data_IF_396781294533
#
_entry.id   IF_396781294533
#
_cell.length_a   1.000
_cell.length_b   1.000
_cell.length_c   1.000
_cell.angle_alpha   90.00
_cell.angle_beta   90.00
_cell.angle_gamma   90.00
#
_symmetry.space_group_name_H-M   'P 1'
#
loop_
_entity.id
_entity.type
_entity.pdbx_description
1 polymer ?
#
# COMPACT_ATOMS: atom_id res chain seq x y z
N UNK A 1 -6.62 -22.90 -15.74
CA UNK A 1 -6.57 -21.60 -15.84
C UNK A 1 -6.75 -21.07 -14.07
N UNK A 2 -5.61 -20.43 -14.29
CA UNK A 2 -5.79 -20.00 -12.78
C UNK A 2 -6.73 -18.34 -12.83
N UNK A 3 -7.88 -18.43 -12.23
CA UNK A 3 -9.04 -17.96 -11.88
C UNK A 3 -7.90 -16.07 -11.68
N UNK A 4 -8.09 -14.97 -12.57
CA UNK A 4 -7.58 -13.97 -12.19
C UNK A 4 -8.37 -13.73 -10.67
N UNK A 5 -7.63 -13.12 -10.16
CA UNK A 5 -8.10 -12.95 -8.73
C UNK A 5 -9.11 -11.72 -8.55
N UNK A 6 -10.11 -11.92 -8.08
CA UNK A 6 -11.15 -10.98 -8.08
C UNK A 6 -11.21 -9.70 -7.10
N UNK A 7 -10.16 -8.53 -8.00
CA UNK A 7 -9.46 -7.51 -7.58
C UNK A 7 -10.41 -6.58 -8.41
N UNK A 8 -10.86 -5.50 -7.16
CA UNK A 8 -11.57 -4.57 -6.92
C UNK A 8 -10.70 -3.52 -7.34
N UNK A 9 -10.88 -2.54 -8.49
CA UNK A 9 -9.87 -1.43 -8.26
C UNK A 9 -11.00 0.09 -7.80
N UNK A 10 -10.23 0.35 -6.54
CA UNK A 10 -11.18 1.68 -6.18
C UNK A 10 -9.99 2.72 -6.54
N UNK A 11 -11.39 3.59 -7.25
CA UNK A 11 -11.02 4.66 -8.15
C UNK A 11 -10.15 6.25 -6.63
N UNK A 12 -8.67 6.70 -7.27
CA UNK A 12 -8.55 7.55 -6.42
C UNK A 12 -10.14 8.74 -5.46
N UNK A 13 -10.06 9.31 -5.13
CA UNK A 13 -11.25 10.10 -3.99
C UNK A 13 -10.78 11.58 -4.38
N UNK A 14 -9.60 11.71 -4.62
CA UNK A 14 -9.13 12.72 -5.34
C UNK A 14 -8.12 12.97 -7.13
N UNK A 15 -8.43 14.18 -7.48
CA UNK A 15 -7.68 13.57 -8.83
C UNK A 15 -6.00 13.69 -8.53
N UNK A 16 -5.38 13.00 -9.32
CA UNK A 16 -3.80 12.03 -8.90
C UNK A 16 -3.55 11.58 -7.63
N UNK A 17 -3.84 11.49 -6.64
CA UNK A 17 -4.58 10.36 -5.89
C UNK A 17 -4.17 8.89 -6.56
N UNK A 18 -3.81 7.93 -5.54
CA UNK A 18 -3.31 6.28 -5.97
C UNK A 18 -4.75 5.88 -6.21
N UNK A 19 -4.71 4.73 -7.25
CA UNK A 19 -6.29 3.86 -7.46
C UNK A 19 -5.45 3.04 -6.30
N UNK A 20 -6.12 2.25 -6.18
CA UNK A 20 -6.14 1.15 -5.03
C UNK A 20 -6.63 -0.25 -5.17
N UNK A 21 -6.21 -1.23 -5.60
CA UNK A 21 -6.50 -2.68 -5.81
C UNK A 21 -7.01 -3.60 -4.67
N UNK A 22 -8.02 -4.01 -4.47
CA UNK A 22 -8.58 -4.56 -3.07
C UNK A 22 -9.10 -5.55 -3.50
N UNK A 23 -8.49 -6.92 -2.91
CA UNK A 23 -9.12 -8.51 -2.37
C UNK A 23 -9.72 -8.59 -1.25
N UNK A 24 -11.30 -9.46 -1.43
CA UNK A 24 -12.20 -9.02 0.00
C UNK A 24 -11.80 -8.07 0.96
N UNK A 25 -11.77 -6.33 0.16
CA UNK A 25 -11.92 -5.31 1.21
C UNK A 25 -10.05 -5.37 1.21
N UNK A 26 -9.46 -6.09 1.52
CA UNK A 26 -8.07 -5.40 1.89
C UNK A 26 -7.56 -4.75 0.46
N UNK A 27 -6.63 -3.74 0.86
CA UNK A 27 -5.52 -3.24 -0.26
C UNK A 27 -4.26 -4.20 -0.67
N UNK A 28 -4.12 -4.70 -1.45
CA UNK A 28 -3.10 -5.38 -1.77
C UNK A 28 -2.11 -4.72 -3.02
N UNK A 29 -2.41 -3.85 -3.07
CA UNK A 29 -1.95 -3.06 -4.44
C UNK A 29 -2.04 -1.85 -5.00
N UNK A 30 -1.39 -0.39 -5.32
CA UNK A 30 -1.79 0.37 -5.90
C UNK A 30 -1.11 1.68 -6.49
N UNK A 31 -2.17 2.17 -7.53
CA UNK A 31 -0.58 2.63 -8.68
C UNK A 31 -1.09 4.45 -8.27
N UNK A 32 -0.48 5.13 -8.97
CA UNK A 32 0.22 6.27 -9.19
C UNK A 32 0.48 7.02 -9.97
N UNK A 33 -0.09 7.91 -10.31
CA UNK A 33 1.07 8.78 -11.53
C UNK A 33 2.20 9.55 -10.59
N UNK A 34 3.36 8.95 -10.72
CA UNK A 34 4.58 10.24 -10.10
C UNK A 34 4.72 11.43 -10.79
N UNK A 35 5.09 12.29 -9.99
CA UNK A 35 5.52 13.70 -10.26
C UNK A 35 6.66 13.78 -11.16
N UNK A 36 7.72 12.53 -11.99
CA UNK A 36 8.64 12.59 -12.56
C UNK A 36 8.48 13.34 -14.26
N UNK A 37 9.09 13.94 -14.29
CA UNK A 37 9.15 14.84 -15.65
C UNK A 37 8.32 13.93 -17.14
N UNK A 38 8.54 12.43 -17.10
CA UNK A 38 8.11 11.60 -17.84
C UNK A 38 6.57 11.37 -17.81
N UNK A 39 5.92 11.69 -17.09
CA UNK A 39 4.85 11.40 -16.24
C UNK A 39 4.42 9.90 -16.11
N UNK A 40 5.61 9.10 -15.77
CA UNK A 40 5.44 8.02 -15.42
C UNK A 40 4.73 7.35 -14.23
N UNK A 41 4.18 6.07 -14.62
CA UNK A 41 2.98 5.38 -13.00
C UNK A 41 3.82 4.25 -12.39
N UNK A 42 3.93 4.77 -10.94
CA UNK A 42 4.20 3.65 -10.18
C UNK A 42 2.99 3.01 -10.12
N UNK A 43 3.49 1.49 -10.46
CA UNK A 43 3.10 0.55 -9.23
C UNK A 43 3.30 -0.04 -7.96
N UNK A 44 2.82 -0.66 -6.62
CA UNK A 44 3.67 -1.12 -6.00
C UNK A 44 2.04 -2.18 -5.15
N UNK A 45 3.00 -3.38 -5.14
CA UNK A 45 2.58 -4.46 -4.91
C UNK A 45 2.90 -5.01 -3.41
N UNK A 46 1.90 -5.17 -2.75
CA UNK A 46 2.60 -5.64 -0.83
C UNK A 46 2.23 -7.53 -0.89
N UNK A 47 3.45 -8.19 -1.31
CA UNK A 47 3.36 -9.57 -0.88
C UNK A 47 3.65 -9.48 0.90
N UNK A 48 3.75 -8.81 1.54
CA UNK A 48 3.86 -8.71 2.90
C UNK A 48 3.74 -7.81 3.65
N UNK A 49 3.55 -7.51 5.29
CA UNK A 49 3.04 -6.42 6.15
C UNK A 49 4.12 -5.49 6.04
N UNK A 50 5.19 -5.47 5.01
CA UNK A 50 6.62 -4.54 5.53
C UNK A 50 7.08 -4.54 4.27
N UNK A 51 6.25 -5.37 2.96
CA UNK A 51 7.81 -5.69 2.06
C UNK A 51 6.26 -4.68 0.39
N UNK A 52 6.90 -4.18 -0.10
CA UNK A 52 6.38 -3.32 -1.46
C UNK A 52 7.43 -3.78 -2.24
N UNK A 53 7.03 -4.16 -3.52
CA UNK A 53 7.60 -4.18 -5.00
C UNK A 53 6.56 -3.02 -6.02
N UNK A 54 7.95 -2.64 -6.38
CA UNK A 54 7.90 -1.58 -7.16
C UNK A 54 8.10 -1.91 -8.56
N UNK A 55 6.83 -1.58 -9.61
CA UNK A 55 7.66 -1.02 -10.83
C UNK A 55 6.85 0.25 -11.42
N UNK A 56 7.74 0.48 -12.78
CA UNK A 56 7.31 2.11 -13.29
C UNK A 56 6.64 2.09 -14.80
N UNK A 57 5.97 2.07 -15.25
CA UNK A 57 5.45 2.44 -16.56
C UNK A 57 5.14 3.77 -16.73
N UNK A 58 5.29 4.02 -18.59
CA UNK A 58 4.87 5.29 -19.07
C UNK A 58 3.79 5.07 -19.23
N UNK A 59 2.45 4.12 -19.25
CA UNK A 59 1.07 4.55 -18.75
C UNK A 59 0.31 3.94 -18.03
N UNK A 60 -1.19 4.30 -17.35
CA UNK A 60 -1.78 3.65 -16.55
C UNK A 60 -2.25 2.48 -16.62
N UNK A 61 -2.65 1.80 -17.83
CA UNK A 61 -3.08 0.16 -19.07
C UNK A 61 -1.74 -0.36 -17.95
N UNK A 62 -0.70 0.52 -18.14
CA UNK A 62 0.62 -1.07 -17.96
C UNK A 62 0.98 -1.05 -16.62
N UNK A 63 0.73 -0.26 -15.86
CA UNK A 63 0.84 -0.45 -14.21
C UNK A 63 -0.37 -1.22 -13.79
N UNK A 64 -1.71 -1.14 -13.98
CA UNK A 64 -2.56 -1.50 -13.78
C UNK A 64 -2.04 -3.17 -13.90
N UNK A 65 -1.95 -3.81 -15.48
CA UNK A 65 -1.50 -4.96 -15.83
C UNK A 65 -0.74 -5.36 -15.39
N UNK A 66 0.42 -4.81 -14.49
CA UNK A 66 1.73 -5.32 -14.01
C UNK A 66 1.05 -5.95 -12.54
N UNK A 67 0.17 -5.42 -12.05
CA UNK A 67 -0.13 -5.69 -10.74
C UNK A 67 -1.19 -6.57 -10.66
N UNK A 68 -2.06 -6.80 -12.01
CA UNK A 68 -3.24 -8.19 -12.06
C UNK A 68 -2.32 -9.29 -12.42
N UNK A 69 -1.48 -8.87 -13.60
CA UNK A 69 -0.62 -10.20 -13.90
C UNK A 69 0.19 -10.73 -12.54
N UNK A 70 1.19 -9.99 -11.34
CA UNK A 70 2.40 -9.89 -10.36
C UNK A 70 0.69 -11.20 -9.44
N UNK A 71 -0.30 -10.17 -9.29
CA UNK A 71 -1.10 -11.00 -8.57
C UNK A 71 -1.87 -12.39 -8.61
N UNK A 72 -1.87 -12.26 -10.19
CA UNK A 72 -2.61 -14.03 -10.89
C UNK A 72 -1.42 -15.01 -10.58
N UNK A 73 0.09 -15.00 -9.96
CA UNK A 73 0.76 -15.66 -9.89
C UNK A 73 1.29 -15.44 -8.67
N UNK A 74 1.47 -14.60 -7.89
CA UNK A 74 1.53 -14.79 -6.38
C UNK A 74 0.72 -13.77 -5.58
N UNK A 75 -0.46 -14.51 -5.64
CA UNK A 75 -1.70 -13.53 -4.54
C UNK A 75 -1.10 -14.14 -3.05
N UNK A 76 -0.71 -13.06 -2.24
CA UNK A 76 -1.01 -13.13 -1.24
C UNK A 76 -2.19 -13.55 0.09
N UNK A 77 -1.81 -14.55 0.97
CA UNK A 77 -2.97 -14.90 2.21
C UNK A 77 -3.73 -13.53 2.58
N UNK A 78 -4.33 -12.97 1.84
CA UNK A 78 -5.16 -11.66 2.00
C UNK A 78 -5.12 -11.29 3.56
N UNK A 79 -6.22 -12.62 4.13
CA UNK A 79 -6.75 -12.06 5.49
C UNK A 79 -5.38 -12.54 6.76
N UNK A 80 -4.46 -13.40 6.11
CA UNK A 80 -3.30 -13.05 7.14
C UNK A 80 -2.66 -11.86 7.18
N UNK A 81 -2.23 -11.11 5.75
CA UNK A 81 -2.09 -10.13 5.29
C UNK A 81 -2.41 -8.75 5.88
N UNK A 82 -4.07 -8.71 6.38
CA UNK A 82 -4.79 -7.68 6.69
C UNK A 82 -4.08 -7.83 8.28
N UNK A 83 -4.36 -9.24 9.10
CA UNK A 83 -4.27 -9.33 10.59
C UNK A 83 -2.47 -9.20 10.71
N UNK A 84 -2.12 -9.42 9.93
CA UNK A 84 -0.39 -8.90 10.24
C UNK A 84 -0.36 -7.44 10.28
N UNK A 85 -0.72 -7.00 9.47
CA UNK A 85 -0.69 -5.00 8.85
C UNK A 85 -1.59 -4.41 10.22
N UNK A 86 -2.66 -5.23 10.55
CA UNK A 86 -3.31 -4.58 11.85
C UNK A 86 -2.69 -4.90 13.30
N UNK A 87 -1.51 -5.95 13.44
CA UNK A 87 -0.74 -6.02 14.59
C UNK A 87 0.47 -5.06 14.22
N UNK A 88 0.75 -4.78 13.56
CA UNK A 88 1.76 -3.62 13.28
C UNK A 88 1.47 -2.06 13.64
N UNK A 89 -0.07 -2.05 13.31
CA UNK A 89 -0.32 -0.56 13.41
C UNK A 89 -0.92 -0.49 15.34
N UNK A 90 -1.01 -1.32 15.50
CA UNK A 90 -1.42 -1.62 17.07
C UNK A 90 -0.02 -1.88 17.89
N UNK A 91 1.22 -2.16 17.67
CA UNK A 91 2.56 -2.10 17.81
C UNK A 91 3.44 -0.48 18.06
N UNK A 92 2.70 0.49 17.18
CA UNK A 92 3.53 1.49 17.44
C UNK A 92 2.67 2.09 18.41
N UNK A 93 3.98 2.03 19.23
CA UNK A 93 3.78 2.58 21.02
C UNK A 93 3.14 4.02 21.34
N UNK A 94 1.85 3.82 22.49
CA UNK A 94 1.96 5.56 22.74
C UNK A 94 3.35 5.56 23.41
N UNK A 95 3.46 6.81 22.28
CA UNK A 95 4.58 7.38 23.04
C UNK A 95 4.74 8.40 24.18
N UNK A 96 5.15 7.78 25.45
CA UNK A 96 5.20 7.81 26.67
C UNK A 96 5.07 9.26 26.58
N UNK A 97 4.17 9.50 27.55
CA UNK A 97 4.01 11.15 27.34
C UNK A 97 5.00 11.85 27.61
N UNK A 98 5.41 12.46 27.09
CA UNK A 98 6.46 13.94 27.24
C UNK A 98 6.56 14.29 28.39
N UNK A 99 7.52 14.24 29.18
CA UNK A 99 7.54 15.45 30.44
C UNK A 99 7.45 16.96 30.17
N UNK A 100 6.44 17.67 30.30
CA UNK A 100 7.06 18.97 30.58
C UNK A 100 8.10 19.41 30.59
N UNK A 101 8.55 20.44 29.63
CA UNK A 101 9.74 20.93 29.64
C UNK A 101 9.98 21.94 30.63
N UNK A 102 10.86 21.78 31.61
CA UNK A 102 11.22 22.60 32.93
C UNK A 102 10.71 22.26 34.45
N UNK A 103 11.07 21.08 34.46
CA UNK A 103 10.51 21.21 36.13
C UNK A 103 12.12 20.62 36.93
N UNK A 104 13.11 20.87 36.48
CA UNK A 104 14.47 20.59 37.32
C UNK A 104 14.85 21.85 37.40
N UNK A 105 15.47 22.41 38.59
CA UNK A 105 16.55 23.82 38.88
C UNK A 105 15.81 24.73 39.31
N UNK A 106 14.98 23.86 40.35
CA UNK A 106 15.05 25.11 41.83
C UNK A 106 15.42 24.38 42.76
N UNK A 107 17.12 24.55 43.47
CA UNK A 107 17.59 24.44 44.72
C UNK A 107 18.00 25.38 45.25
#
# INVERSE_FOLDING_TARGET
>A
MHSIANIEWKPPAVEGAAWFALVDGVSVAYITKTAHADGRWRAAVTPGPSRELHCYARAEDKAMYFVERYLSCHMPDVRELDRQRRALRGSGGALPPRKPKGAEDRS
#
